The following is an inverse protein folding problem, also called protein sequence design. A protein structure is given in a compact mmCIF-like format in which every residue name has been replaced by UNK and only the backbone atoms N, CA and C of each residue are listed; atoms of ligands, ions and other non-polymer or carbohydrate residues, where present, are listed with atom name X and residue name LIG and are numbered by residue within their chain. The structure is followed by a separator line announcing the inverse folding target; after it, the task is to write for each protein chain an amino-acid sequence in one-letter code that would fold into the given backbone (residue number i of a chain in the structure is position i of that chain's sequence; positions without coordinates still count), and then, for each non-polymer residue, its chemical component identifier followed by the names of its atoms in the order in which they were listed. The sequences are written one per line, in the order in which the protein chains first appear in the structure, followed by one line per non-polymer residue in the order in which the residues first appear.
data_IF_691240933968
#
_entry.id   IF_691240933968
#
_cell.length_a   1.000
_cell.length_b   1.000
_cell.length_c   1.000
_cell.angle_alpha   90.00
_cell.angle_beta   90.00
_cell.angle_gamma   90.00
#
_symmetry.space_group_name_H-M   'P 1'
#
loop_
_entity.id
_entity.type
_entity.pdbx_description
1 polymer ?
#
# COMPACT_ATOMS: atom_id res chain seq x y z
N UNK A 1 51.39 29.34 -11.12
CA UNK A 1 51.32 28.32 -11.32
C UNK A 1 50.63 27.47 -9.69
N UNK A 2 49.31 27.18 -9.70
CA UNK A 2 48.44 26.81 -9.11
C UNK A 2 48.24 25.05 -8.86
N UNK A 3 49.30 24.58 -7.72
CA UNK A 3 49.29 23.26 -7.64
C UNK A 3 47.63 22.52 -7.09
N UNK A 4 47.24 21.54 -8.30
CA UNK A 4 46.34 20.87 -8.30
C UNK A 4 46.69 20.04 -6.76
N UNK A 5 46.01 20.42 -5.51
CA UNK A 5 46.26 19.46 -4.55
C UNK A 5 45.54 17.83 -5.27
N UNK A 6 45.33 16.89 -5.72
CA UNK A 6 44.99 15.68 -6.33
C UNK A 6 45.25 15.09 -4.58
N UNK A 7 43.35 15.49 -4.36
CA UNK A 7 43.61 14.42 -2.83
C UNK A 7 43.32 12.91 -3.40
N UNK A 8 44.41 12.15 -2.86
CA UNK A 8 44.77 10.85 -2.67
C UNK A 8 43.53 9.95 -2.76
N UNK A 9 43.42 9.49 -3.88
CA UNK A 9 42.17 8.63 -3.84
C UNK A 9 42.24 7.49 -2.72
N UNK A 10 41.88 7.48 -1.84
CA UNK A 10 41.61 6.80 -0.73
C UNK A 10 41.28 4.90 -1.86
N UNK A 11 41.90 4.15 -1.82
CA UNK A 11 41.60 3.01 -2.78
C UNK A 11 40.71 2.24 -2.05
N UNK A 12 39.51 2.00 -2.73
CA UNK A 12 38.49 1.55 -2.23
C UNK A 12 38.42 0.16 -2.15
N UNK A 13 38.85 -0.38 -0.45
CA UNK A 13 38.64 -1.72 -0.12
C UNK A 13 37.18 -2.13 0.17
N UNK A 14 36.92 -3.27 -0.24
CA UNK A 14 35.34 -4.16 0.33
C UNK A 14 36.07 -4.88 1.77
N UNK A 15 36.98 -4.97 1.90
CA UNK A 15 37.58 -5.31 3.22
C UNK A 15 37.30 -5.31 4.69
N UNK A 16 36.71 -4.29 4.98
CA UNK A 16 35.84 -3.48 6.21
C UNK A 16 34.43 -3.45 5.72
N UNK A 17 34.16 -3.53 4.50
CA UNK A 17 32.74 -2.84 4.36
C UNK A 17 31.75 -4.60 4.36
N UNK A 18 31.37 -4.37 5.62
CA UNK A 18 30.17 -5.25 5.52
C UNK A 18 28.99 -4.94 4.41
N UNK A 19 28.43 -5.84 3.31
CA UNK A 19 27.38 -5.34 3.09
C UNK A 19 26.40 -4.97 3.91
N UNK A 20 26.00 -3.44 3.68
CA UNK A 20 25.46 -2.44 4.85
C UNK A 20 24.29 -3.64 5.14
N UNK A 21 23.68 -3.92 6.34
CA UNK A 21 22.79 -4.77 6.38
C UNK A 21 21.60 -3.32 6.03
N UNK A 22 21.08 -4.09 5.00
CA UNK A 22 19.87 -3.31 4.48
C UNK A 22 18.99 -2.52 5.15
N UNK A 23 19.00 -1.21 5.73
CA UNK A 23 18.05 -0.37 6.44
C UNK A 23 16.84 -1.03 6.30
N UNK A 24 16.12 -1.72 7.00
CA UNK A 24 14.70 -1.93 6.76
C UNK A 24 14.30 -0.80 6.68
N UNK A 25 13.61 -0.59 5.80
CA UNK A 25 12.82 0.53 5.85
C UNK A 25 11.94 0.82 6.37
N UNK A 26 11.14 1.66 7.30
CA UNK A 26 10.04 1.92 8.30
C UNK A 26 9.02 2.34 7.40
N UNK A 27 8.81 2.27 6.05
CA UNK A 27 7.52 2.58 4.81
C UNK A 27 7.34 1.11 4.32
N UNK A 28 5.74 0.65 4.32
CA UNK A 28 5.85 -0.30 3.70
C UNK A 28 5.14 -0.04 2.51
N UNK A 29 5.71 -1.35 1.67
CA UNK A 29 5.49 -1.07 -0.21
C UNK A 29 4.57 -2.08 -0.46
N UNK A 30 3.89 -1.96 -1.56
CA UNK A 30 3.12 -3.39 -1.63
C UNK A 30 3.81 -4.34 -2.14
N UNK A 31 2.81 -5.36 -1.59
CA UNK A 31 3.34 -7.57 -1.39
C UNK A 31 2.74 -7.65 -1.07
N UNK A 32 2.67 -8.99 -0.53
CA UNK A 32 1.89 -9.80 0.45
C UNK A 32 2.66 -9.48 2.41
N UNK A 33 1.68 -9.20 2.70
CA UNK A 33 2.37 -8.83 4.17
C UNK A 33 1.37 -9.63 5.43
N UNK A 34 2.03 -9.50 6.68
CA UNK A 34 1.52 -9.48 7.54
C UNK A 34 1.71 -8.62 8.67
N UNK A 35 0.12 -8.30 8.94
CA UNK A 35 -0.19 -6.82 9.12
C UNK A 35 -0.58 -6.74 10.23
N UNK A 36 -0.89 -5.94 11.27
CA UNK A 36 -2.11 -5.27 11.79
C UNK A 36 -2.70 -3.74 11.90
N UNK A 37 -4.00 -4.15 12.43
CA UNK A 37 -4.84 -2.13 12.13
C UNK A 37 -4.57 -1.14 13.74
N UNK A 38 -3.18 -0.40 13.74
CA UNK A 38 -3.30 0.40 14.55
C UNK A 38 -4.20 1.18 14.53
N UNK A 39 -5.05 2.08 13.62
CA UNK A 39 -6.05 2.64 13.84
C UNK A 39 -6.48 2.88 12.28
N UNK A 40 -7.88 3.47 12.52
CA UNK A 40 -8.49 3.51 11.04
C UNK A 40 -9.09 4.89 11.40
N UNK A 41 -9.16 5.66 10.00
CA UNK A 41 -9.57 6.83 9.72
C UNK A 41 -10.46 7.37 8.80
N UNK A 42 -11.22 7.78 8.62
CA UNK A 42 -11.81 8.13 7.70
C UNK A 42 -12.30 9.36 7.07
N UNK A 43 -11.60 10.07 6.04
CA UNK A 43 -10.96 11.39 5.95
C UNK A 43 -11.38 11.62 4.41
N UNK A 44 -12.37 13.15 4.21
CA UNK A 44 -12.76 13.49 2.95
C UNK A 44 -11.56 13.83 1.85
N UNK A 45 -11.63 13.01 0.96
CA UNK A 45 -10.52 13.33 -0.57
C UNK A 45 -10.26 14.98 -0.26
N UNK A 46 -9.05 14.94 -0.64
CA UNK A 46 -8.36 16.75 -0.66
C UNK A 46 -9.32 17.26 -2.07
N UNK A 47 -9.75 16.71 -3.22
CA UNK A 47 -10.17 17.09 -4.52
C UNK A 47 -12.18 16.96 -4.62
N UNK A 48 -12.66 15.86 -3.97
CA UNK A 48 -14.18 15.87 -3.57
C UNK A 48 -14.28 15.69 -2.64
N UNK A 49 -15.22 16.94 -1.72
CA UNK A 49 -15.88 16.98 -0.41
C UNK A 49 -17.08 15.99 -0.15
N UNK A 50 -17.16 15.33 -1.04
CA UNK A 50 -18.39 14.96 -0.86
C UNK A 50 -17.64 13.20 -0.89
N UNK A 51 -16.56 12.95 -1.50
CA UNK A 51 -15.78 11.71 -1.17
C UNK A 51 -14.92 11.54 0.08
N UNK A 52 -14.74 9.81 0.59
CA UNK A 52 -14.50 9.56 1.52
C UNK A 52 -13.50 8.47 1.49
N UNK A 53 -12.36 8.39 1.84
CA UNK A 53 -11.44 7.42 1.97
C UNK A 53 -11.33 7.10 3.40
N UNK A 54 -11.21 5.59 3.58
CA UNK A 54 -11.01 5.05 4.86
C UNK A 54 -9.56 4.75 4.89
N UNK A 55 -8.74 4.83 5.38
CA UNK A 55 -7.56 4.74 5.45
C UNK A 55 -7.35 3.75 6.86
N UNK A 56 -6.65 3.12 6.96
CA UNK A 56 -6.08 1.65 7.31
C UNK A 56 -4.63 1.98 8.06
N UNK A 57 -4.44 2.62 8.75
CA UNK A 57 -3.25 3.12 9.75
C UNK A 57 -2.30 1.68 9.95
N UNK A 58 -1.11 0.92 9.25
CA UNK A 58 -0.98 -0.56 9.54
C UNK A 58 0.52 -0.70 9.75
N UNK A 59 1.03 -1.60 10.68
CA UNK A 59 2.24 -2.36 11.00
C UNK A 59 2.54 -3.28 10.67
N UNK A 60 3.63 -4.06 9.82
CA UNK A 60 4.41 -5.44 9.59
C UNK A 60 4.17 -5.94 11.27
N UNK A 61 4.38 -7.80 10.97
CA UNK A 61 4.72 -8.17 12.15
C UNK A 61 6.64 -7.38 12.20
N UNK A 62 7.41 -7.28 13.57
CA UNK A 62 8.69 -7.16 14.02
C UNK A 62 9.20 -8.07 13.06
N UNK A 63 10.56 -7.08 12.68
CA UNK A 63 11.45 -7.39 11.52
C UNK A 63 12.64 -8.26 12.95
N UNK A 64 12.69 -9.36 12.43
CA UNK A 64 13.82 -10.05 13.16
C UNK A 64 15.18 -10.05 13.18
N UNK A 65 15.70 -10.80 14.49
CA UNK A 65 17.26 -10.04 14.43
C UNK A 65 17.57 -8.97 15.10
N UNK A 66 19.07 -8.38 15.18
CA UNK A 66 19.13 -6.65 16.09
C UNK A 66 18.54 -5.66 15.58
N UNK A 67 17.24 -5.61 15.21
CA UNK A 67 16.39 -4.68 15.04
C UNK A 67 15.76 -4.40 15.78
N UNK A 68 16.16 -2.76 16.42
CA UNK A 68 15.53 -2.27 17.39
C UNK A 68 14.31 -1.45 17.40
N UNK A 69 13.95 -1.69 16.10
CA UNK A 69 12.31 -0.72 15.73
C UNK A 69 12.21 0.59 15.52
N UNK A 70 11.74 1.01 14.99
CA UNK A 70 11.27 2.91 15.08
C UNK A 70 10.27 3.96 15.82
N UNK A 71 11.42 4.37 16.16
CA UNK A 71 9.95 5.19 17.18
C UNK A 71 8.75 6.15 16.80
N UNK A 72 8.21 5.80 17.17
CA UNK A 72 6.45 5.97 16.63
C UNK A 72 6.50 7.60 16.73
N UNK A 73 7.20 8.29 17.56
CA UNK A 73 7.03 9.45 17.79
C UNK A 73 8.64 10.00 17.71
N UNK A 74 9.47 10.65 16.61
CA UNK A 74 10.70 10.99 17.17
C UNK A 74 10.67 12.21 18.37
N UNK A 75 9.92 13.64 18.43
CA UNK A 75 9.57 14.10 19.36
C UNK A 75 10.00 13.34 20.66
N UNK A 76 8.99 12.75 21.34
CA UNK A 76 8.52 11.49 22.04
C UNK A 76 8.60 10.47 22.21
N UNK A 77 9.72 9.72 22.59
CA UNK A 77 10.32 8.70 22.27
C UNK A 77 9.73 7.58 23.17
N UNK A 78 8.80 8.09 24.88
CA UNK A 78 8.25 7.36 25.39
C UNK A 78 6.69 6.74 24.72
N UNK A 79 6.27 7.31 23.52
CA UNK A 79 5.48 6.39 22.91
C UNK A 79 5.52 4.72 22.50
N UNK A 80 7.31 4.54 22.58
CA UNK A 80 7.35 3.44 22.17
C UNK A 80 7.92 3.38 20.28
N UNK A 81 8.11 2.16 20.47
CA UNK A 81 8.76 1.59 18.40
C UNK A 81 7.80 1.31 18.06
N UNK A 82 7.64 0.98 16.90
CA UNK A 82 7.49 -0.08 15.09
C UNK A 82 8.60 -0.93 15.61
N UNK A 83 7.73 -2.18 15.72
CA UNK A 83 8.97 -3.33 15.46
C UNK A 83 9.17 -3.36 13.67
N UNK A 84 7.78 -2.65 13.25
CA UNK A 84 8.00 -3.56 12.05
C UNK A 84 8.03 -2.71 10.71
N UNK A 85 7.48 -2.43 9.67
CA UNK A 85 7.16 -1.26 8.94
C UNK A 85 6.05 -0.87 8.75
N UNK A 86 5.46 0.28 8.84
CA UNK A 86 4.31 0.89 8.94
C UNK A 86 3.81 1.72 7.48
N UNK A 87 2.65 1.84 7.71
CA UNK A 87 2.03 2.17 6.33
C UNK A 87 0.81 2.56 6.36
N UNK A 88 -0.09 3.48 5.31
CA UNK A 88 -1.42 3.65 5.32
C UNK A 88 -1.66 2.99 4.04
N UNK A 89 -2.78 2.68 4.16
CA UNK A 89 -3.30 1.67 3.03
C UNK A 89 -4.65 1.94 2.72
N UNK A 90 -4.97 2.40 1.86
CA UNK A 90 -6.50 2.74 1.80
C UNK A 90 -7.47 1.18 1.50
N UNK A 91 -8.85 1.31 2.02
CA UNK A 91 -9.12 0.00 2.15
C UNK A 91 -10.02 -0.17 0.69
N UNK A 92 -9.99 0.86 0.04
CA UNK A 92 -10.27 0.45 -1.78
C UNK A 92 -10.01 1.80 -2.06
N UNK A 93 -9.43 1.10 -3.71
CA UNK A 93 -8.46 1.56 -4.12
C UNK A 93 -9.46 2.70 -5.08
N UNK A 94 -10.57 2.93 -4.44
CA UNK A 94 -11.70 4.27 -5.12
C UNK A 94 -12.26 4.70 -3.68
N UNK A 95 -12.62 6.28 -3.85
CA UNK A 95 -13.18 6.54 -2.25
C UNK A 95 -14.57 6.04 -2.50
N UNK A 96 -15.28 6.24 -1.42
CA UNK A 96 -16.88 6.27 -0.73
C UNK A 96 -17.50 7.76 -0.94
N UNK A 97 -18.05 7.63 -2.06
CA UNK A 97 -19.52 8.43 -2.85
C UNK A 97 -20.32 7.92 -3.15
N UNK A 98 -21.79 9.27 -2.79
CA UNK A 98 -22.84 8.87 -3.80
C UNK A 98 -22.29 8.77 -5.63
N UNK A 99 -22.94 7.68 -5.84
CA UNK A 99 -22.81 7.66 -7.39
C UNK A 99 -24.02 6.75 -7.60
N UNK A 100 -24.74 7.16 -9.45
CA UNK A 100 -25.52 6.90 -10.03
C UNK A 100 -24.83 5.77 -11.25
N UNK A 101 -24.69 4.77 -11.48
CA UNK A 101 -24.11 4.11 -12.48
C UNK A 101 -24.48 3.97 -14.00
N UNK A 102 -23.95 3.69 -15.37
CA UNK A 102 -24.32 3.77 -16.51
C UNK A 102 -25.99 3.41 -16.39
N UNK A 103 -26.05 1.56 -15.82
CA UNK A 103 -26.82 1.56 -15.40
C UNK A 103 -28.43 1.90 -14.87
N UNK A 104 -28.55 2.86 -14.36
CA UNK A 104 -28.91 3.41 -13.42
C UNK A 104 -29.40 3.28 -11.93
N UNK A 105 -28.12 2.04 -12.03
CA UNK A 105 -27.96 1.32 -9.93
C UNK A 105 -27.33 2.54 -9.40
N UNK A 106 -28.05 2.95 -8.48
CA UNK A 106 -27.57 3.90 -7.53
C UNK A 106 -26.90 3.34 -6.11
N UNK A 107 -25.40 3.94 -5.92
CA UNK A 107 -24.60 3.27 -4.88
C UNK A 107 -24.50 4.43 -3.70
N UNK A 108 -24.68 4.04 -2.76
CA UNK A 108 -25.28 4.98 -1.60
C UNK A 108 -23.74 4.70 -0.98
N UNK A 109 -22.61 6.15 -0.34
CA UNK A 109 -21.91 6.20 -0.09
C UNK A 109 -21.62 5.31 1.17
N UNK A 110 -22.66 5.90 2.58
CA UNK A 110 -22.70 5.36 3.27
C UNK A 110 -22.97 3.79 3.77
N UNK A 111 -23.74 2.81 2.74
CA UNK A 111 -24.06 1.63 2.54
C UNK A 111 -22.38 0.86 2.43
N UNK A 112 -21.70 1.67 1.54
CA UNK A 112 -20.88 0.79 0.85
C UNK A 112 -19.60 0.95 1.86
N UNK A 113 -19.92 1.51 2.89
CA UNK A 113 -18.98 2.05 4.00
C UNK A 113 -19.28 0.90 5.28
N UNK A 114 -21.03 0.86 5.33
CA UNK A 114 -20.90 -0.14 5.77
C UNK A 114 -20.81 -1.59 5.77
N UNK A 115 -21.04 -2.13 4.51
CA UNK A 115 -20.68 -3.12 3.82
C UNK A 115 -19.37 -3.45 4.22
N UNK A 116 -18.60 -2.46 3.74
CA UNK A 116 -16.97 -3.02 3.97
C UNK A 116 -16.53 -3.01 5.42
N UNK A 117 -17.08 -2.14 6.47
CA UNK A 117 -17.03 -2.40 7.55
C UNK A 117 -17.23 -3.98 8.20
N UNK A 118 -18.40 -4.43 8.03
CA UNK A 118 -18.87 -5.89 7.81
C UNK A 118 -17.88 -6.88 7.54
N UNK A 119 -17.38 -6.39 6.43
CA UNK A 119 -16.76 -7.38 5.37
C UNK A 119 -15.02 -7.54 6.47
N UNK A 120 -14.76 -6.61 6.49
CA UNK A 120 -13.63 -6.49 7.28
C UNK A 120 -14.13 -7.07 8.60
N UNK A 121 -15.18 -6.82 9.61
CA UNK A 121 -15.33 -7.92 10.97
C UNK A 121 -15.12 -9.06 10.98
N UNK A 122 -16.07 -9.55 9.88
CA UNK A 122 -16.23 -10.57 9.60
C UNK A 122 -14.48 -11.78 9.21
N UNK A 123 -13.81 -11.17 8.27
CA UNK A 123 -12.36 -11.37 8.50
C UNK A 123 -11.55 -11.61 9.43
N UNK A 124 -12.16 -10.60 10.38
CA UNK A 124 -10.59 -10.31 11.78
C UNK A 124 -11.58 -10.70 13.10
N UNK A 125 -12.89 -11.69 13.04
CA UNK A 125 -13.56 -12.40 13.79
C UNK A 125 -14.12 -11.01 14.87
N UNK A 126 -14.34 -10.37 14.03
CA UNK A 126 -14.87 -8.84 14.94
C UNK A 126 -16.23 -8.68 15.00
N UNK A 127 -17.07 -9.03 14.11
CA UNK A 127 -18.59 -8.80 13.88
C UNK A 127 -19.62 -8.76 15.36
N UNK A 128 -19.57 -8.90 16.34
CA UNK A 128 -20.46 -8.91 17.42
C UNK A 128 -19.97 -7.77 17.75
N UNK A 129 -18.34 -7.44 17.85
CA UNK A 129 -17.99 -5.84 18.38
C UNK A 129 -18.37 -4.74 17.26
N UNK A 130 -18.64 -4.93 15.90
CA UNK A 130 -19.17 -4.20 15.07
C UNK A 130 -20.68 -3.88 15.73
N UNK A 131 -21.51 -4.79 14.94
CA UNK A 131 -22.77 -5.19 15.58
C UNK A 131 -23.51 -4.50 16.76
N UNK A 132 -22.46 -4.59 18.08
CA UNK A 132 -22.67 -3.56 19.42
C UNK A 132 -22.49 -2.19 19.17
N UNK A 133 -22.04 -1.41 17.59
CA UNK A 133 -22.05 -0.16 17.52
C UNK A 133 -23.55 0.72 17.88
N UNK A 134 -23.68 1.44 18.07
CA UNK A 134 -24.93 2.53 18.09
C UNK A 134 -24.24 3.75 17.68
N UNK A 135 -24.44 4.38 16.01
CA UNK A 135 -24.39 5.42 16.11
C UNK A 135 -25.41 6.41 15.10
N UNK A 136 -25.22 7.66 15.35
CA UNK A 136 -26.50 8.52 14.59
C UNK A 136 -25.97 8.95 13.10
N UNK A 137 -24.82 9.03 12.75
CA UNK A 137 -23.79 9.48 11.74
C UNK A 137 -22.67 8.85 10.79
N UNK A 138 -22.48 8.41 9.99
CA UNK A 138 -21.65 7.34 9.15
C UNK A 138 -20.33 7.83 9.53
N UNK A 139 -19.90 9.33 10.09
CA UNK A 139 -18.94 10.05 10.99
C UNK A 139 -18.43 9.61 12.29
N UNK A 140 -19.40 8.93 12.96
CA UNK A 140 -19.61 8.92 14.20
C UNK A 140 -19.28 7.03 14.14
N UNK A 141 -19.98 6.70 13.50
CA UNK A 141 -20.27 5.03 13.23
C UNK A 141 -17.98 4.87 13.04
N UNK A 142 -17.50 5.24 12.25
CA UNK A 142 -16.36 5.19 11.59
C UNK A 142 -15.58 5.42 13.42
N UNK A 143 -15.63 6.64 13.89
CA UNK A 143 -15.24 6.51 14.90
C UNK A 143 -15.20 5.65 15.97
N UNK A 144 -16.25 4.87 16.24
CA UNK A 144 -16.51 3.91 16.70
C UNK A 144 -16.31 2.83 15.93
N UNK A 145 -16.11 2.49 14.90
CA UNK A 145 -15.05 1.18 14.22
C UNK A 145 -13.48 1.27 14.83
N UNK A 146 -13.20 2.18 14.52
CA UNK A 146 -11.67 2.80 15.11
C UNK A 146 -11.61 1.77 16.24
N UNK A 147 -12.31 2.18 17.23
CA UNK A 147 -12.15 1.46 18.62
C UNK A 147 -12.66 -0.20 18.59
N UNK A 148 -12.72 -0.62 17.25
CA UNK A 148 -13.72 -2.02 17.50
C UNK A 148 -12.13 -2.73 16.63
N UNK A 149 -11.47 -2.19 15.84
CA UNK A 149 -10.47 -2.44 14.95
C UNK A 149 -8.77 -2.29 15.67
N UNK A 150 -8.50 -1.02 16.12
CA UNK A 150 -7.61 -0.42 16.83
C UNK A 150 -6.89 -1.70 17.72
N UNK A 151 -5.61 -1.81 17.05
CA UNK A 151 -4.12 -3.02 18.05
C UNK A 151 -5.08 -4.06 17.17
N UNK A 152 -5.24 -4.45 16.23
CA UNK A 152 -5.99 -5.98 16.12
C UNK A 152 -5.01 -7.22 16.01
N UNK A 153 -5.43 -8.20 15.97
CA UNK A 153 -4.15 -9.14 15.69
C UNK A 153 -3.43 -9.41 14.15
N UNK A 154 -2.28 -10.00 14.45
CA UNK A 154 -1.72 -9.82 13.03
C UNK A 154 -2.38 -10.59 11.68
N UNK A 155 -2.93 -10.06 10.80
CA UNK A 155 -3.45 -10.89 9.59
C UNK A 155 -2.27 -10.64 8.23
N UNK A 156 -3.07 -11.88 7.23
CA UNK A 156 -2.34 -11.64 5.61
C UNK A 156 -3.40 -10.38 5.23
N UNK A 157 -1.98 -9.61 4.78
CA UNK A 157 -3.04 -8.98 3.28
C UNK A 157 -2.14 -8.68 2.05
N UNK A 158 -2.76 -8.61 1.06
CA UNK A 158 -2.27 -8.20 -0.20
C UNK A 158 -2.40 -6.87 -0.10
N UNK A 159 -1.32 -6.17 -0.78
CA UNK A 159 -1.20 -4.78 -0.23
C UNK A 159 -1.23 -4.18 -2.23
N UNK A 160 -1.56 -3.48 -2.52
CA UNK A 160 -1.77 -2.91 -4.27
C UNK A 160 -0.91 -1.39 -4.08
N UNK A 161 -0.60 -1.03 -4.92
CA UNK A 161 -0.33 0.69 -5.10
C UNK A 161 -0.95 0.84 -6.72
N UNK A 162 -0.65 2.44 -5.96
CA UNK A 162 -0.84 3.33 -7.28
C UNK A 162 0.47 4.45 -7.21
N UNK A 163 0.99 4.16 -8.00
CA UNK A 163 2.12 5.11 -8.30
C UNK A 163 2.02 6.34 -8.90
N UNK A 164 2.09 7.60 -8.10
CA UNK A 164 2.07 8.89 -8.56
C UNK A 164 3.96 9.90 -8.24
N UNK A 165 3.73 10.49 -9.05
CA UNK A 165 4.95 11.37 -8.60
C UNK A 165 4.77 12.81 -8.26
N UNK A 166 5.44 12.79 -7.19
CA UNK A 166 5.35 13.76 -6.15
C UNK A 166 6.15 15.52 -7.07
N UNK A 167 6.13 16.50 -6.95
CA UNK A 167 6.50 17.87 -7.08
C UNK A 167 7.90 17.83 -7.59
N UNK A 168 8.85 17.26 -7.30
CA UNK A 168 10.07 16.91 -7.09
C UNK A 168 10.67 15.91 -7.82
N UNK A 169 9.57 14.92 -8.48
CA UNK A 169 10.06 13.92 -9.40
C UNK A 169 10.39 12.78 -8.40
N UNK A 170 10.06 12.22 -7.13
CA UNK A 170 9.91 10.72 -7.11
C UNK A 170 9.07 10.48 -7.29
N UNK A 171 8.76 9.29 -7.45
CA UNK A 171 7.82 8.14 -7.04
C UNK A 171 7.62 7.84 -6.17
N UNK A 172 6.20 7.93 -5.90
CA UNK A 172 5.80 6.90 -4.76
C UNK A 172 4.49 6.33 -4.46
N UNK A 173 4.50 5.47 -3.82
CA UNK A 173 3.19 4.45 -3.87
C UNK A 173 2.19 5.12 -2.96
N UNK A 174 0.80 5.22 -3.48
CA UNK A 174 -0.56 4.91 -2.71
C UNK A 174 -1.01 3.43 -2.42
N UNK A 175 -0.85 3.19 -1.17
CA UNK A 175 -1.42 1.67 -1.24
C UNK A 175 -2.58 1.45 -0.66
N UNK A 176 -2.97 0.76 -1.05
CA UNK A 176 -4.48 0.07 -1.37
C UNK A 176 -4.80 -1.33 -0.74
N UNK A 177 -6.11 -1.94 -0.44
CA UNK A 177 -6.51 -3.41 -0.30
C UNK A 177 -7.14 -3.49 -2.08
N UNK A 178 -6.42 -4.56 -2.71
CA UNK A 178 -6.98 -4.94 -3.78
C UNK A 178 -8.11 -5.52 -3.83
N UNK A 179 -9.08 -5.10 -4.84
CA UNK A 179 -10.34 -5.74 -4.94
C UNK A 179 -10.69 -6.41 -6.44
N UNK A 180 -10.60 -8.18 -5.85
CA UNK A 180 -11.17 -8.90 -7.36
C UNK A 180 -12.29 -8.66 -7.18
N UNK A 181 -13.36 -8.97 -8.55
CA UNK A 181 -14.72 -9.83 -8.14
C UNK A 181 -13.87 -11.33 -9.11
N UNK A 182 -14.20 -11.90 -8.84
CA UNK A 182 -14.25 -13.74 -9.28
C UNK A 182 -15.57 -14.49 -9.84
N UNK A 183 -16.24 -14.35 -10.47
CA UNK A 183 -17.14 -15.17 -10.21
C UNK A 183 -18.07 -14.53 -9.97
N UNK A 184 -18.37 -12.77 -9.78
CA UNK A 184 -19.23 -12.08 -9.60
C UNK A 184 -19.39 -12.07 -7.47
N UNK A 185 -18.61 -12.53 -7.01
CA UNK A 185 -18.31 -12.43 -5.23
C UNK A 185 -16.80 -11.20 -5.71
N UNK A 186 -16.93 -10.29 -4.69
CA UNK A 186 -15.99 -9.69 -4.46
C UNK A 186 -14.83 -10.25 -3.71
N UNK A 187 -13.77 -10.31 -4.15
CA UNK A 187 -12.90 -10.74 -2.97
C UNK A 187 -11.56 -9.31 -2.98
N UNK A 188 -11.92 -10.03 -1.72
CA UNK A 188 -10.45 -8.52 -0.57
C UNK A 188 -9.46 -9.19 -0.79
N UNK A 189 -8.08 -8.36 -0.61
CA UNK A 189 -6.82 -9.15 -0.35
C UNK A 189 -6.52 -9.01 1.34
N UNK A 190 -7.35 -9.61 2.04
CA UNK A 190 -7.21 -10.09 3.68
C UNK A 190 -7.55 -11.24 3.64
N UNK A 191 -6.82 -11.87 4.57
CA UNK A 191 -7.63 -13.48 4.55
C UNK A 191 -6.64 -13.61 6.39
N UNK A 192 -7.18 -13.92 7.04
CA UNK A 192 -7.02 -14.20 8.71
C UNK A 192 -6.54 -15.24 8.75
N UNK A 193 -6.52 -16.57 8.22
CA UNK A 193 -6.99 -17.77 7.82
C UNK A 193 -5.60 -18.55 6.95
N UNK A 194 -4.74 -18.79 7.37
CA UNK A 194 -3.25 -19.20 6.33
C UNK A 194 -3.44 -20.35 5.54
N UNK A 195 -4.41 -20.80 6.21
CA UNK A 195 -5.00 -22.74 5.82
C UNK A 195 -5.76 -22.62 4.48
N UNK A 196 -6.71 -21.43 4.94
CA UNK A 196 -7.70 -21.15 3.39
C UNK A 196 -6.71 -20.54 2.16
N UNK A 197 -6.79 -20.87 1.12
CA UNK A 197 -5.70 -19.78 0.46
C UNK A 197 -6.63 -18.78 -0.72
N UNK A 198 -7.37 -17.96 0.10
CA UNK A 198 -8.55 -16.79 0.05
C UNK A 198 -7.56 -15.70 -0.27
N UNK A 199 -5.96 -15.95 0.56
CA UNK A 199 -5.17 -14.62 0.37
C UNK A 199 -4.81 -14.61 -1.02
N UNK A 200 -5.16 -13.38 -1.89
CA UNK A 200 -4.73 -13.11 -3.10
C UNK A 200 -3.04 -12.91 -2.98
N UNK A 201 -2.23 -13.63 -3.86
CA UNK A 201 -0.55 -13.65 -4.01
C UNK A 201 -0.40 -11.90 -5.02
N UNK A 202 0.11 -11.47 -4.57
CA UNK A 202 0.64 -10.26 -5.22
C UNK A 202 1.45 -10.74 -6.27
N UNK A 203 1.00 -9.66 -7.36
CA UNK A 203 1.35 -10.05 -8.57
C UNK A 203 1.78 -8.61 -9.00
N UNK A 204 2.80 -7.88 -9.06
CA UNK A 204 2.97 -6.34 -9.43
C UNK A 204 2.75 -5.83 -10.90
N UNK A 205 2.39 -6.98 -12.19
CA UNK A 205 1.71 -5.81 -13.23
C UNK A 205 0.00 -6.07 -12.66
N UNK A 206 -0.61 -6.89 -12.21
CA UNK A 206 -1.78 -6.76 -11.71
C UNK A 206 -2.11 -5.89 -10.66
N UNK A 207 -1.65 -5.36 -9.47
CA UNK A 207 -1.81 -4.92 -8.15
C UNK A 207 -0.98 -3.49 -8.12
N UNK A 208 0.00 -3.11 -9.01
CA UNK A 208 0.48 -1.96 -8.86
C UNK A 208 0.03 -1.09 -10.08
N UNK A 209 -0.53 0.26 -10.05
CA UNK A 209 -0.92 0.74 -11.32
C UNK A 209 0.23 1.59 -11.20
N UNK A 210 0.87 1.48 -12.26
CA UNK A 210 2.50 2.10 -12.74
C UNK A 210 1.92 3.41 -13.29
N UNK A 211 2.84 4.48 -12.93
CA UNK A 211 2.66 5.87 -13.69
C UNK A 211 2.73 6.26 -15.08
N UNK A 212 2.02 6.06 -15.74
CA UNK A 212 2.22 6.70 -16.69
C UNK A 212 2.61 8.02 -17.12
N UNK A 213 3.90 7.75 -17.69
CA UNK A 213 4.25 9.56 -17.65
C UNK A 213 3.75 9.99 -19.22
N UNK A 214 3.31 11.31 -19.13
CA UNK A 214 2.70 11.57 -20.46
C UNK A 214 3.82 11.74 -21.22
N UNK A 215 4.05 11.38 -22.32
CA UNK A 215 4.65 11.59 -23.57
C UNK A 215 4.78 13.09 -23.94
N UNK A 216 5.71 13.60 -23.44
CA UNK A 216 5.85 15.06 -23.81
C UNK A 216 5.36 14.53 -25.62
N UNK A 217 4.36 15.90 -26.37
CA UNK A 217 3.81 15.56 -27.69
C UNK A 217 5.17 15.64 -28.17
N UNK A 218 6.19 16.49 -28.23
CA UNK A 218 7.51 16.83 -28.59
C UNK A 218 8.74 16.08 -28.49
N UNK A 219 8.72 14.85 -27.73
CA UNK A 219 9.40 13.95 -27.71
C UNK A 219 9.18 13.25 -29.10
N UNK A 220 9.81 13.35 -30.19
CA UNK A 220 10.35 12.63 -31.15
C UNK A 220 10.70 11.14 -30.90
N UNK A 221 10.21 10.22 -31.15
CA UNK A 221 10.22 8.54 -30.72
C UNK A 221 11.75 8.31 -31.49
N UNK A 222 12.58 8.27 -31.01
CA UNK A 222 13.73 8.00 -31.10
C UNK A 222 13.48 6.12 -30.87
N UNK A 223 12.53 5.53 -32.10
CA UNK A 223 12.55 4.05 -32.38
C UNK A 223 13.70 3.14 -32.84
N UNK A 224 14.61 3.04 -31.62
CA UNK A 224 16.02 2.19 -31.70
C UNK A 224 14.71 0.70 -32.04
N UNK A 225 14.33 0.72 -33.65
CA UNK A 225 14.16 -0.29 -33.87
C UNK A 225 15.58 -1.27 -33.82
N UNK A 226 15.67 -2.31 -33.33
CA UNK A 226 16.70 -3.64 -33.02
C UNK A 226 16.43 -4.17 -34.50
N UNK A 227 17.37 -3.71 -35.24
CA UNK A 227 17.52 -4.62 -36.68
C UNK A 227 17.73 -6.32 -36.34
N UNK A 228 17.14 -6.54 -36.34
CA UNK A 228 17.05 -8.30 -36.22
C UNK A 228 17.86 -8.53 -37.22
N UNK A 229 19.41 -8.95 -36.81
CA UNK A 229 20.19 -9.36 -38.49
C UNK A 229 19.61 -10.85 -38.55
N UNK A 230 19.41 -11.02 -39.94
CA UNK A 230 19.18 -11.71 -41.06
C UNK A 230 20.29 -12.98 -40.67
N UNK A 231 19.78 -14.47 -41.06
CA UNK A 231 20.19 -15.59 -41.67
C UNK A 231 21.54 -15.65 -41.70
N UNK A 232 22.04 -16.53 -41.38
CA UNK A 232 23.45 -17.57 -42.08
C UNK A 232 22.92 -18.80 -42.33
N UNK A 233 22.57 -19.28 -43.94
CA UNK A 233 22.00 -20.67 -44.24
C UNK A 233 23.65 -20.99 -44.12
N UNK A 234 23.70 -22.14 -43.49
CA UNK A 234 24.92 -23.21 -43.63
C UNK A 234 24.19 -24.65 -44.07
N UNK A 235 24.17 -24.84 -45.39
CA UNK A 235 24.12 -26.17 -46.04
C UNK A 235 25.20 -26.90 -46.01
N UNK A 236 26.06 -28.17 -45.08
CA UNK A 236 26.60 -29.17 -45.33
C UNK A 236 25.89 -30.55 -44.91
#
# INVERSE_FOLDING_TARGET
MSELNLKSKTMLSTKDMSAGSGRTKPVLGPGNHVIRINSITFDKTPYDSEAYNIMLHVETKPVGGDFEGFYKDMADQSKGRYEGQVGRVRYSPYPFKDTTLPSGREIERDQEVLKSMIFLSEQLGKRDALDSIEAGTIEDFMVKCNDVFKNSDFFNACIGSREWENKEGYVNDDLYLPRISKDGVPVEGIDVDTTQSRLMTFDRATHVRALVKKTDPNQTNMNFEAKSGGGSDFEL
#
